data_IF_010694640713
#
_entry.id   IF_010694640713
#
_cell.length_a   1.000
_cell.length_b   1.000
_cell.length_c   1.000
_cell.angle_alpha   90.00
_cell.angle_beta   90.00
_cell.angle_gamma   90.00
#
_symmetry.space_group_name_H-M   'P 1'
#
loop_
_entity.id
_entity.type
_entity.pdbx_description
1 polymer ?
#
# COMPACT_ATOMS: atom_id res chain seq x y z
N UNK A 1 7.81 10.11 14.11
CA UNK A 1 9.63 10.54 13.48
C UNK A 1 9.45 11.54 12.23
N UNK A 2 8.69 11.63 11.76
CA UNK A 2 8.79 12.74 10.66
C UNK A 2 8.33 13.78 10.87
N UNK A 3 7.65 13.99 11.94
CA UNK A 3 7.18 15.28 12.08
C UNK A 3 8.38 16.45 12.83
N UNK A 4 9.25 15.69 13.10
CA UNK A 4 10.45 16.48 13.64
C UNK A 4 11.32 16.91 12.58
N UNK A 5 11.39 16.18 11.93
CA UNK A 5 12.14 16.39 10.57
C UNK A 5 11.04 17.32 9.60
N UNK A 6 10.09 17.33 9.45
CA UNK A 6 9.90 18.58 8.68
C UNK A 6 9.34 19.95 9.59
N UNK A 7 9.99 19.55 11.11
CA UNK A 7 10.51 21.30 11.71
C UNK A 7 11.54 21.16 11.62
N UNK A 8 12.48 20.13 11.29
CA UNK A 8 14.14 20.78 10.99
C UNK A 8 14.13 21.58 9.42
N UNK A 9 13.22 21.37 8.43
CA UNK A 9 13.46 22.15 7.56
C UNK A 9 12.56 23.30 7.21
N UNK A 10 11.10 23.07 8.11
CA UNK A 10 10.45 24.02 7.84
C UNK A 10 10.87 25.68 8.48
N UNK A 11 11.53 25.44 9.28
CA UNK A 11 12.42 26.50 10.32
C UNK A 11 12.99 27.16 9.26
N UNK A 12 14.54 27.11 8.99
CA UNK A 12 15.75 27.67 8.60
C UNK A 12 15.09 28.27 6.99
N UNK A 13 13.64 27.43 6.54
CA UNK A 13 13.25 27.87 5.21
C UNK A 13 12.71 29.29 5.81
N UNK A 14 12.03 29.06 6.57
CA UNK A 14 10.74 30.25 6.79
C UNK A 14 11.96 31.49 7.43
N UNK A 15 12.50 30.81 8.07
CA UNK A 15 14.05 32.25 8.19
C UNK A 15 14.43 32.78 7.07
N UNK A 16 14.85 32.14 5.89
CA UNK A 16 15.49 32.40 4.68
C UNK A 16 14.48 33.33 4.12
N UNK A 17 13.15 32.54 3.79
CA UNK A 17 12.03 33.58 3.70
C UNK A 17 11.72 34.86 4.24
N UNK A 18 11.99 35.09 5.28
CA UNK A 18 11.64 36.40 6.48
C UNK A 18 12.89 36.97 6.01
N UNK A 19 14.22 36.81 6.17
CA UNK A 19 15.34 37.25 5.50
C UNK A 19 15.11 37.50 4.47
N UNK A 20 14.56 37.26 3.34
CA UNK A 20 14.59 37.75 1.94
C UNK A 20 13.52 38.82 2.01
N UNK A 21 12.27 39.06 2.84
CA UNK A 21 11.41 39.49 2.73
C UNK A 21 12.00 41.13 2.80
N UNK A 22 12.75 40.92 4.35
CA UNK A 22 13.48 41.86 4.94
C UNK A 22 13.97 42.98 3.80
N UNK A 23 14.99 42.18 3.03
CA UNK A 23 15.79 42.90 2.32
C UNK A 23 15.65 43.66 0.94
N UNK A 24 14.08 42.38 0.78
CA UNK A 24 13.53 42.54 -0.73
C UNK A 24 12.59 43.19 -0.82
N UNK A 25 12.51 44.75 -0.04
CA UNK A 25 10.95 45.13 0.27
C UNK A 25 10.54 46.01 -1.50
N UNK A 26 11.75 46.23 -1.86
CA UNK A 26 11.72 46.89 -3.32
C UNK A 26 10.33 47.19 -4.03
N UNK A 27 10.03 48.03 -4.36
CA UNK A 27 8.44 47.40 -5.45
C UNK A 27 9.31 47.39 -7.11
N UNK A 28 8.33 46.19 -7.37
CA UNK A 28 9.05 46.22 -8.84
C UNK A 28 7.72 45.78 -9.85
N UNK A 29 7.44 46.02 -11.19
CA UNK A 29 6.94 46.25 -12.03
C UNK A 29 6.98 45.15 -12.40
N UNK A 30 5.85 44.45 -12.40
CA UNK A 30 5.42 42.93 -12.91
C UNK A 30 4.67 43.30 -14.76
N UNK A 31 5.34 43.20 -15.73
CA UNK A 31 4.32 43.00 -16.89
C UNK A 31 3.85 41.56 -17.22
N UNK A 32 2.76 41.60 -17.23
CA UNK A 32 2.06 40.29 -17.11
C UNK A 32 1.48 39.59 -18.55
N UNK A 33 2.61 39.50 -18.93
CA UNK A 33 2.67 39.33 -20.84
C UNK A 33 1.93 37.52 -20.43
N UNK A 34 0.66 37.51 -21.43
CA UNK A 34 -0.02 37.89 -22.52
C UNK A 34 -0.97 38.78 -21.92
N UNK A 35 -1.14 39.18 -20.72
CA UNK A 35 -2.25 39.94 -20.34
C UNK A 35 -1.49 41.36 -20.25
N UNK A 36 -2.36 42.37 -20.87
CA UNK A 36 -1.75 43.71 -21.05
C UNK A 36 -2.01 44.48 -20.01
N UNK A 37 -1.26 43.75 -18.41
CA UNK A 37 -1.69 44.76 -17.86
C UNK A 37 0.01 44.80 -16.93
N UNK A 38 -0.29 45.42 -15.76
CA UNK A 38 1.17 45.57 -15.19
C UNK A 38 0.85 45.54 -13.53
N UNK A 39 1.19 45.11 -13.08
CA UNK A 39 1.06 45.06 -11.30
C UNK A 39 2.33 45.35 -10.66
N UNK A 40 1.89 46.39 -9.98
CA UNK A 40 3.51 46.98 -9.06
C UNK A 40 3.10 46.10 -7.56
N UNK A 41 4.19 45.20 -7.47
CA UNK A 41 3.90 44.40 -5.59
C UNK A 41 5.57 44.68 -5.54
N UNK A 42 5.72 44.61 -3.74
CA UNK A 42 7.14 44.58 -3.39
C UNK A 42 7.67 42.84 -3.69
N UNK A 43 8.83 42.95 -3.96
CA UNK A 43 9.47 41.62 -4.88
C UNK A 43 9.38 40.38 -3.73
N UNK A 44 9.13 40.44 -2.70
CA UNK A 44 8.87 39.52 -1.62
C UNK A 44 7.81 38.97 -2.16
N UNK A 45 6.65 39.72 -2.40
CA UNK A 45 5.28 39.29 -2.65
C UNK A 45 4.87 38.52 -3.47
N UNK A 46 6.03 38.70 -5.10
CA UNK A 46 5.98 37.79 -5.85
C UNK A 46 6.71 36.59 -5.82
N UNK A 47 7.56 36.70 -4.99
CA UNK A 47 8.62 35.28 -4.75
C UNK A 47 7.87 34.71 -3.75
N UNK A 48 6.90 34.56 -2.86
CA UNK A 48 6.06 34.14 -1.95
C UNK A 48 4.93 33.32 -2.19
N UNK A 49 3.94 34.17 -3.03
CA UNK A 49 3.30 34.19 -3.97
C UNK A 49 3.61 32.68 -4.95
N UNK A 50 4.62 33.00 -6.09
CA UNK A 50 5.38 32.22 -6.95
C UNK A 50 5.81 30.70 -5.76
N UNK A 51 6.41 30.81 -4.86
CA UNK A 51 6.14 29.85 -4.02
C UNK A 51 4.82 29.01 -3.21
N UNK A 52 4.00 29.58 -2.60
CA UNK A 52 2.77 29.16 -2.47
C UNK A 52 2.06 28.32 -3.73
N UNK A 53 1.99 29.06 -4.80
CA UNK A 53 1.47 28.41 -5.82
C UNK A 53 2.11 27.11 -6.49
N UNK A 54 2.91 26.61 -6.38
CA UNK A 54 3.95 25.71 -6.56
C UNK A 54 3.64 24.90 -5.48
N UNK A 55 4.24 25.41 -4.64
CA UNK A 55 3.67 24.80 -2.85
C UNK A 55 2.45 23.86 -3.16
N UNK A 56 1.39 24.38 -3.42
CA UNK A 56 -0.26 23.93 -3.74
C UNK A 56 -0.17 22.79 -4.42
N UNK A 57 0.32 23.55 -6.01
CA UNK A 57 0.27 22.51 -6.89
C UNK A 57 1.17 20.88 -6.79
N UNK A 58 2.59 21.17 -6.38
CA UNK A 58 3.30 19.90 -5.82
C UNK A 58 2.26 19.25 -4.40
N UNK A 59 1.50 19.80 -3.72
CA UNK A 59 0.49 19.27 -2.58
C UNK A 59 -0.54 18.48 -3.60
N UNK A 60 -1.32 18.80 -4.28
CA UNK A 60 -2.58 18.45 -5.49
C UNK A 60 -1.61 17.34 -5.84
N UNK A 61 -0.47 17.86 -6.53
CA UNK A 61 0.19 16.14 -7.53
C UNK A 61 0.20 15.21 -5.98
N UNK A 62 0.52 15.52 -4.97
CA UNK A 62 0.94 14.45 -4.02
C UNK A 62 -0.26 13.73 -3.40
N UNK A 63 -1.48 14.44 -3.34
CA UNK A 63 -2.56 14.38 -3.22
C UNK A 63 -3.34 12.71 -4.14
N UNK A 64 -3.04 13.70 -5.16
CA UNK A 64 -3.95 12.81 -6.18
C UNK A 64 -2.70 10.90 -6.15
N UNK A 65 -1.33 11.27 -6.36
CA UNK A 65 -0.20 10.33 -6.44
C UNK A 65 -0.68 9.45 -5.16
N UNK A 66 -1.16 10.09 -4.16
CA UNK A 66 -1.21 9.02 -2.66
C UNK A 66 -2.49 8.66 -2.92
N UNK A 67 -3.50 9.03 -3.27
CA UNK A 67 -5.01 7.95 -4.02
C UNK A 67 -4.77 7.31 -4.64
N UNK A 68 -4.47 6.72 -5.86
CA UNK A 68 -3.26 6.22 -6.46
C UNK A 68 -3.01 5.15 -5.89
N UNK A 69 -1.83 4.88 -4.51
CA UNK A 69 -1.55 4.10 -3.90
C UNK A 69 -2.63 3.58 -3.12
N UNK A 70 -3.54 4.59 -2.31
CA UNK A 70 -4.38 4.02 -1.58
C UNK A 70 -5.17 2.54 -2.41
N UNK A 71 -5.66 3.08 -3.07
CA UNK A 71 -6.63 2.14 -4.28
C UNK A 71 -5.75 0.40 -4.51
N UNK A 72 -4.16 1.12 -5.44
CA UNK A 72 -3.48 -0.08 -5.43
C UNK A 72 -3.46 -1.35 -3.72
N UNK A 73 -2.86 -0.86 -2.73
CA UNK A 73 -3.19 -0.91 -1.70
C UNK A 73 -4.60 -2.05 -1.34
N UNK A 74 -5.29 -1.61 -2.10
CA UNK A 74 -6.89 -2.51 -1.17
C UNK A 74 -6.76 -3.13 -2.28
N UNK A 75 -6.48 -2.95 -3.07
CA UNK A 75 -6.46 -4.03 -4.17
C UNK A 75 -5.50 -5.45 -4.51
N UNK A 76 -4.29 -5.18 -4.01
CA UNK A 76 -3.09 -6.18 -3.44
C UNK A 76 -3.54 -6.86 -2.00
N UNK A 77 -4.12 -5.95 -1.27
CA UNK A 77 -5.14 -6.92 -0.19
C UNK A 77 -6.03 -7.73 -0.19
N UNK A 78 -6.62 -7.60 -1.21
CA UNK A 78 -7.81 -8.29 -1.71
C UNK A 78 -7.35 -9.69 -2.99
N UNK A 79 -6.42 -9.39 -3.31
CA UNK A 79 -5.46 -9.99 -4.14
C UNK A 79 -5.18 -11.69 -3.11
N UNK A 80 -4.95 -10.92 -1.90
CA UNK A 80 -3.84 -11.75 -1.32
C UNK A 80 -5.24 -12.78 -0.21
N UNK A 81 -5.73 -12.23 0.17
CA UNK A 81 -7.39 -12.76 0.75
C UNK A 81 -7.35 -14.12 -0.27
N UNK A 82 -7.50 -13.40 -1.41
CA UNK A 82 -8.20 -14.73 -2.62
C UNK A 82 -7.24 -15.56 -2.47
N UNK A 83 -5.98 -15.52 -2.96
CA UNK A 83 -4.74 -16.34 -2.71
C UNK A 83 -4.84 -17.42 -1.73
N UNK A 84 -5.19 -16.88 -0.36
CA UNK A 84 -5.07 -17.45 0.78
C UNK A 84 -6.28 -18.46 0.87
N UNK A 85 -7.63 -17.73 0.47
CA UNK A 85 -8.45 -18.93 0.31
C UNK A 85 -8.31 -19.71 -0.37
N UNK A 86 -7.49 -19.54 -1.90
CA UNK A 86 -7.64 -20.72 -2.83
C UNK A 86 -6.71 -21.58 -2.70
N UNK A 87 -5.55 -21.26 -1.67
CA UNK A 87 -4.83 -22.21 -1.20
C UNK A 87 -5.37 -23.16 0.68
N UNK A 88 -6.34 -22.89 1.13
CA UNK A 88 -6.85 -23.51 2.36
C UNK A 88 -8.15 -23.98 1.27
N UNK A 89 -8.39 -23.66 0.54
CA UNK A 89 -9.71 -24.95 -0.25
C UNK A 89 -8.64 -26.33 -0.81
N UNK A 90 -7.42 -25.75 -1.51
CA UNK A 90 -6.44 -26.65 -1.72
C UNK A 90 -6.01 -27.73 -0.95
N UNK A 91 -5.50 -27.01 0.41
CA UNK A 91 -5.13 -27.95 1.48
C UNK A 91 -6.18 -28.84 1.92
N UNK A 92 -7.20 -28.52 2.03
CA UNK A 92 -8.74 -28.91 2.08
C UNK A 92 -9.01 -30.02 1.70
N UNK A 93 -8.72 -29.80 -0.02
CA UNK A 93 -8.76 -31.16 -1.25
C UNK A 93 -7.55 -32.08 -0.93
N UNK A 94 -6.38 -31.85 -0.73
CA UNK A 94 -5.48 -33.11 -0.53
C UNK A 94 -5.66 -33.56 0.57
N UNK A 95 -5.86 -33.10 1.77
CA UNK A 95 -6.74 -34.03 3.10
C UNK A 95 -7.38 -34.61 3.14
N UNK A 96 -8.41 -34.26 2.05
CA UNK A 96 -9.50 -35.50 1.88
C UNK A 96 -9.39 -36.19 1.02
N UNK A 97 -8.67 -36.21 0.18
CA UNK A 97 -7.73 -37.35 -1.14
C UNK A 97 -6.88 -38.33 -0.22
N UNK A 98 -5.92 -37.71 0.82
CA UNK A 98 -5.37 -38.31 1.12
C UNK A 98 -6.10 -39.70 2.54
N UNK A 99 -6.93 -38.88 3.07
CA UNK A 99 -7.96 -40.08 3.93
C UNK A 99 -8.79 -40.82 3.01
N UNK A 100 -8.98 -40.59 1.67
CA UNK A 100 -10.02 -41.61 0.74
C UNK A 100 -8.91 -42.67 0.64
N UNK A 101 -7.66 -42.08 0.00
CA UNK A 101 -6.56 -43.11 0.05
C UNK A 101 -6.32 -44.34 0.83
N UNK A 102 -6.07 -43.46 2.46
CA UNK A 102 -5.83 -44.71 3.76
C UNK A 102 -7.20 -45.00 4.33
N UNK A 103 -8.63 -45.07 3.30
CA UNK A 103 -9.44 -45.55 3.39
C UNK A 103 -9.47 -46.91 3.02
N UNK A 104 -8.99 -46.14 1.53
CA UNK A 104 -9.01 -47.43 0.48
C UNK A 104 -8.14 -48.10 1.03
N UNK A 105 -6.78 -47.88 1.35
CA UNK A 105 -5.81 -48.97 1.47
C UNK A 105 -6.31 -50.11 2.58
N UNK A 106 -6.68 -49.22 3.80
CA UNK A 106 -7.31 -50.28 5.28
C UNK A 106 -8.36 -51.08 4.31
N UNK A 107 -9.10 -50.39 3.44
CA UNK A 107 -10.12 -51.67 3.22
C UNK A 107 -9.69 -52.84 2.60
N UNK A 108 -8.98 -52.07 1.66
CA UNK A 108 -7.46 -53.38 0.91
C UNK A 108 -7.59 -54.23 2.02
N UNK A 109 -6.54 -53.72 2.98
CA UNK A 109 -5.80 -55.18 4.05
C UNK A 109 -6.85 -55.25 4.58
N UNK A 110 -7.91 -55.28 5.01
CA UNK A 110 -9.04 -56.07 5.47
C UNK A 110 -9.56 -56.80 4.68
N UNK A 111 -9.59 -57.02 3.76
CA UNK A 111 -10.10 -57.82 2.70
C UNK A 111 -9.22 -59.17 2.58
N UNK A 112 -7.96 -58.62 2.50
CA UNK A 112 -6.81 -59.59 2.69
C UNK A 112 -6.71 -60.19 3.70
N UNK A 113 -7.37 -60.14 5.00
CA UNK A 113 -7.10 -60.87 5.96
C UNK A 113 -7.49 -62.48 6.16
N UNK A 114 -7.17 -63.90 6.11
CA UNK A 114 -7.68 -64.78 5.76
C UNK A 114 -9.01 -65.21 6.76
N UNK A 115 -9.70 -65.53 6.53
CA UNK A 115 -11.12 -66.12 7.50
C UNK A 115 -10.47 -67.10 8.64
N UNK A 116 -10.67 -66.26 10.18
CA UNK A 116 -10.26 -67.12 11.09
C UNK A 116 -11.45 -68.04 11.48
N UNK A 117 -11.80 -68.85 11.01
CA UNK A 117 -12.78 -69.99 10.57
C UNK A 117 -11.95 -71.48 10.53
N UNK A 118 -11.19 -71.85 11.23
CA UNK A 118 -10.99 -72.71 11.44
C UNK A 118 -10.70 -73.47 13.50
N UNK A 119 -11.77 -73.06 13.74
CA UNK A 119 -11.72 -73.24 15.09
C UNK A 119 -11.71 -74.53 15.36
N UNK A 120 -10.45 -75.08 15.66
CA UNK A 120 -10.22 -76.69 15.82
C UNK A 120 -10.71 -77.51 16.59
N UNK A 121 -11.68 -78.32 15.84
CA UNK A 121 -12.43 -79.31 16.47
C UNK A 121 -11.51 -80.45 17.29
N UNK A 122 -11.08 -80.36 18.55
CA UNK A 122 -10.87 -80.86 19.43
C UNK A 122 -11.55 -82.54 19.31
N UNK A 123 -10.60 -83.78 17.96
CA UNK A 123 -10.67 -84.64 18.66
C UNK A 123 -10.42 -85.34 19.61
N UNK A 124 -11.50 -86.71 20.16
CA UNK A 124 -10.99 -87.06 21.23
C UNK A 124 -10.40 -88.04 21.25
#
# INVERSE_FOLDING_TARGET
>A
MLRYLSWIVSIPLALVAIDFAIVNEELVRLTLWPLDGAVVAPSFAVVFVSLLVGFLAGGLISWLSAGKHRRALRKERARGDQLQRDLDAARLHAADLEKRIAAADRAAGAAAAPPSDVRVMSLR
#
